data_IF_730111417385
#
_entry.id   IF_730111417385
#
_cell.length_a   1.000
_cell.length_b   1.000
_cell.length_c   1.000
_cell.angle_alpha   90.00
_cell.angle_beta   90.00
_cell.angle_gamma   90.00
#
_symmetry.space_group_name_H-M   'P 1'
#
loop_
_entity.id
_entity.type
_entity.pdbx_description
1 polymer ?
#
# COMPACT_ATOMS: atom_id res chain seq x y z
N UNK A 1 24.95 -3.15 -20.78
CA UNK A 1 24.78 -1.94 -19.94
C UNK A 1 23.61 -0.81 -20.11
N UNK A 2 23.59 -0.69 -21.50
CA UNK A 2 22.28 0.06 -21.79
C UNK A 2 20.93 -0.60 -21.33
N UNK A 3 20.44 -2.27 -21.87
CA UNK A 3 19.59 -2.69 -21.45
C UNK A 3 19.39 -2.64 -19.49
N UNK A 4 20.23 -2.76 -18.86
CA UNK A 4 20.41 -2.58 -17.69
C UNK A 4 19.74 -1.00 -17.25
N UNK A 5 20.64 -0.50 -17.83
CA UNK A 5 20.19 1.36 -17.75
C UNK A 5 18.77 1.55 -17.97
N UNK A 6 18.34 0.81 -19.21
CA UNK A 6 16.73 0.84 -19.30
C UNK A 6 15.71 -0.03 -18.64
N UNK A 7 15.96 -0.67 -18.50
CA UNK A 7 15.33 -1.38 -17.00
C UNK A 7 15.64 -0.31 -15.74
N UNK A 8 16.39 -0.20 -15.07
CA UNK A 8 16.45 1.29 -14.21
C UNK A 8 15.84 1.97 -14.42
N UNK A 9 15.47 2.15 -15.10
CA UNK A 9 14.34 3.84 -15.82
C UNK A 9 13.18 3.46 -15.74
N UNK A 10 12.76 1.92 -16.36
CA UNK A 10 11.69 1.84 -16.56
C UNK A 10 11.24 1.16 -15.13
N UNK A 11 11.89 0.60 -13.98
CA UNK A 11 11.29 0.67 -13.06
C UNK A 11 11.14 2.10 -11.99
N UNK A 12 11.83 3.44 -12.75
CA UNK A 12 11.68 4.57 -11.63
C UNK A 12 10.35 5.01 -12.19
N UNK A 13 10.09 4.91 -10.82
CA UNK A 13 9.28 5.81 -10.44
C UNK A 13 7.11 5.81 -10.87
N UNK A 14 7.39 5.65 -12.22
CA UNK A 14 5.68 5.58 -12.74
C UNK A 14 5.30 4.40 -11.99
N UNK A 15 5.71 3.42 -12.81
CA UNK A 15 5.19 1.58 -12.10
C UNK A 15 5.35 1.30 -10.48
N UNK A 16 6.45 2.06 -10.03
CA UNK A 16 6.55 1.81 -8.48
C UNK A 16 5.14 2.31 -7.87
N UNK A 17 5.49 3.84 -8.47
CA UNK A 17 3.85 4.46 -7.93
C UNK A 17 2.98 3.80 -7.73
N UNK A 18 2.53 3.43 -9.15
CA UNK A 18 0.79 2.31 -9.07
C UNK A 18 1.09 1.47 -8.42
N UNK A 19 1.72 0.30 -8.27
CA UNK A 19 2.25 -0.86 -7.23
C UNK A 19 1.91 -0.02 -5.92
N UNK A 20 2.56 1.17 -5.47
CA UNK A 20 2.33 1.61 -4.25
C UNK A 20 0.98 2.14 -3.81
N UNK A 21 0.15 2.66 -4.98
CA UNK A 21 -1.25 3.25 -5.42
C UNK A 21 -2.38 1.95 -5.08
N UNK A 22 -1.99 0.88 -5.75
CA UNK A 22 -2.31 -0.35 -5.85
C UNK A 22 -2.74 -0.74 -4.26
N UNK A 23 -1.61 -1.13 -3.93
CA UNK A 23 -1.35 -1.64 -2.29
C UNK A 23 -2.45 -0.70 -1.40
N UNK A 24 -2.31 0.65 -1.47
CA UNK A 24 -2.95 1.78 -0.54
C UNK A 24 -4.45 1.91 -1.01
N UNK A 25 -4.80 1.55 -2.04
CA UNK A 25 -6.50 1.26 -2.47
C UNK A 25 -6.63 -0.33 -1.62
N UNK A 26 -5.86 -1.47 -2.29
CA UNK A 26 -6.49 -2.56 -1.34
C UNK A 26 -6.33 -2.95 0.06
N UNK A 27 -6.03 -1.87 0.87
CA UNK A 27 -5.77 -1.07 2.43
C UNK A 27 -6.93 -0.56 2.55
N UNK A 28 -7.23 0.46 2.09
CA UNK A 28 -8.33 1.30 1.87
C UNK A 28 -10.05 0.79 1.61
N UNK A 29 -9.66 -0.47 1.24
CA UNK A 29 -10.78 -1.20 0.59
C UNK A 29 -11.01 -2.88 1.70
N UNK A 30 -10.16 -2.81 2.31
CA UNK A 30 -10.55 -3.90 3.30
C UNK A 30 -10.64 -3.11 4.49
N UNK A 31 -9.47 -1.70 4.87
CA UNK A 31 -10.49 -1.02 5.89
C UNK A 31 -11.86 -0.95 6.31
N UNK A 32 -12.33 -0.51 4.78
CA UNK A 32 -13.90 -0.11 4.77
C UNK A 32 -14.64 -1.36 4.59
N UNK A 33 -14.34 -1.95 4.49
CA UNK A 33 -15.05 -3.33 4.63
C UNK A 33 -15.17 -4.43 5.88
N UNK A 34 -14.37 -3.87 6.70
CA UNK A 34 -14.06 -4.24 8.12
C UNK A 34 -14.80 -3.09 9.06
N UNK A 35 -15.36 -2.02 8.58
CA UNK A 35 -15.89 -1.24 9.15
C UNK A 35 -15.05 -0.80 10.20
N UNK A 36 -14.18 -0.27 9.66
CA UNK A 36 -12.91 0.53 10.07
C UNK A 36 -13.04 2.28 9.49
N UNK A 37 -12.64 3.15 10.19
CA UNK A 37 -12.02 4.23 9.97
C UNK A 37 -10.44 4.73 9.78
N UNK A 38 -9.86 5.88 9.24
CA UNK A 38 -8.74 5.70 8.88
C UNK A 38 -8.00 6.11 10.58
N UNK A 39 -8.86 6.63 11.55
CA UNK A 39 -8.22 7.19 12.62
C UNK A 39 -8.30 5.62 13.48
N UNK A 40 -9.34 5.07 13.18
CA UNK A 40 -9.27 3.35 13.94
C UNK A 40 -8.58 3.17 13.62
N UNK A 41 -7.87 2.63 12.39
CA UNK A 41 -6.86 1.80 12.26
C UNK A 41 -5.68 2.65 12.82
N UNK A 42 -5.14 3.74 12.66
CA UNK A 42 -4.09 4.48 13.06
C UNK A 42 -3.75 4.14 14.45
N UNK A 43 -5.21 4.34 15.46
CA UNK A 43 -4.94 4.23 17.00
C UNK A 43 -4.77 2.76 17.13
N UNK A 44 -5.01 1.86 16.29
CA UNK A 44 -4.81 0.00 16.23
C UNK A 44 -3.49 -0.27 15.92
N UNK A 45 -2.83 0.69 14.94
CA UNK A 45 -1.26 0.61 14.47
C UNK A 45 -0.59 1.45 15.70
N UNK A 46 -0.77 2.24 16.74
CA UNK A 46 -0.47 3.07 17.60
C UNK A 46 0.33 4.36 17.50
N UNK A 47 -0.49 4.78 16.40
CA UNK A 47 -0.38 6.22 15.88
C UNK A 47 -1.62 6.67 16.40
N UNK A 48 -1.55 8.51 16.93
CA UNK A 48 -2.17 9.67 17.42
C UNK A 48 -2.90 9.95 16.16
N UNK A 49 -2.48 9.49 15.43
CA UNK A 49 -3.15 11.11 14.03
C UNK A 49 -3.34 9.89 12.65
N UNK A 50 -4.36 10.03 12.24
CA UNK A 50 -4.82 9.50 10.61
C UNK A 50 -4.20 9.96 9.59
N UNK A 51 -3.07 10.62 9.75
CA UNK A 51 -1.83 11.07 8.99
C UNK A 51 -1.17 10.49 8.14
N UNK A 52 -0.32 9.22 8.37
CA UNK A 52 0.15 8.09 8.18
C UNK A 52 -0.99 7.15 6.87
N UNK A 53 -2.00 6.90 7.42
CA UNK A 53 -2.73 6.00 6.77
C UNK A 53 -3.50 6.71 5.88
N UNK A 54 -3.74 7.87 5.95
CA UNK A 54 -4.38 9.18 4.58
C UNK A 54 -3.95 8.79 3.87
N UNK A 55 -2.48 9.38 3.84
CA UNK A 55 -1.78 9.82 2.84
C UNK A 55 -0.72 8.15 2.12
N UNK A 56 -1.07 6.85 3.02
CA UNK A 56 -0.29 6.11 2.54
C UNK A 56 -1.51 5.39 1.64
N UNK A 57 -3.04 5.07 1.73
CA UNK A 57 -4.32 4.46 1.19
C UNK A 57 -3.71 5.34 -0.40
N UNK A 58 -3.58 6.56 -0.86
CA UNK A 58 -3.22 7.23 -2.35
C UNK A 58 -2.13 7.60 -2.21
N UNK A 59 -1.04 6.70 -1.77
CA UNK A 59 0.24 7.22 -2.46
C UNK A 59 0.47 8.47 -2.31
N UNK A 60 0.32 9.76 -1.27
CA UNK A 60 0.45 11.01 -1.31
C UNK A 60 2.05 11.48 -0.47
N UNK A 61 2.70 12.38 -1.19
CA UNK A 61 3.34 12.63 -0.53
C UNK A 61 5.20 11.62 -0.52
N UNK A 62 4.79 10.34 -1.16
CA UNK A 62 6.00 9.71 -1.36
C UNK A 62 5.82 8.60 -0.13
N UNK A 63 4.44 8.47 0.79
CA UNK A 63 4.03 7.79 1.91
C UNK A 63 3.00 6.56 1.23
N UNK A 64 3.62 5.42 2.12
CA UNK A 64 3.62 4.06 1.52
C UNK A 64 3.15 3.06 2.02
N UNK A 65 2.32 2.30 2.43
CA UNK A 65 3.11 0.93 3.64
C UNK A 65 4.19 0.10 3.26
N UNK A 66 4.99 0.12 4.01
CA UNK A 66 5.88 -1.30 4.27
C UNK A 66 5.80 -2.61 4.96
N UNK A 67 6.46 -3.64 4.49
CA UNK A 67 6.19 -4.94 5.44
C UNK A 67 5.51 -5.05 6.72
N UNK A 68 6.14 -4.07 7.58
CA UNK A 68 5.70 -3.63 8.90
C UNK A 68 4.21 -3.72 9.25
N UNK A 69 3.63 -2.53 8.28
CA UNK A 69 2.40 -1.49 8.17
C UNK A 69 1.70 -2.72 7.65
N UNK A 70 1.57 -3.68 6.81
CA UNK A 70 1.10 -4.45 5.58
C UNK A 70 1.35 -5.99 6.60
N UNK A 71 2.16 -5.95 7.48
CA UNK A 71 1.75 -7.62 8.47
C UNK A 71 0.83 -6.86 10.22
N UNK A 72 0.73 -5.97 10.33
CA UNK A 72 0.17 -5.14 11.43
C UNK A 72 -1.55 -4.94 10.90
N UNK A 73 -1.28 -4.68 9.46
CA UNK A 73 -2.73 -4.18 8.68
C UNK A 73 -3.42 -5.52 8.69
N UNK A 74 -3.01 -6.27 8.40
CA UNK A 74 -3.74 -7.69 8.11
C UNK A 74 -4.10 -8.35 9.38
N UNK A 75 -3.13 -8.56 10.17
CA UNK A 75 -3.64 -8.80 11.40
C UNK A 75 -4.94 -8.29 12.47
N UNK A 76 -4.59 -6.44 12.09
CA UNK A 76 -6.00 -6.15 13.04
C UNK A 76 -6.97 -6.06 12.11
N UNK A 77 -7.16 -6.10 10.65
CA UNK A 77 -8.34 -6.43 10.05
C UNK A 77 -8.75 -7.80 9.61
N UNK A 78 -7.93 -9.14 10.00
CA UNK A 78 -8.16 -9.94 10.10
C UNK A 78 -8.12 -10.32 8.42
N UNK A 79 -7.54 -10.04 7.53
CA UNK A 79 -7.41 -10.51 6.23
C UNK A 79 -6.15 -10.87 5.98
N UNK A 80 -6.10 -11.98 4.53
CA UNK A 80 -4.65 -12.50 4.03
C UNK A 80 -4.05 -10.75 3.50
N UNK A 81 -2.79 -11.42 3.40
CA UNK A 81 -1.77 -10.76 2.50
C UNK A 81 -2.31 -10.48 1.24
N UNK A 82 -2.38 -11.68 0.56
CA UNK A 82 -2.97 -11.58 -0.72
C UNK A 82 -3.97 -10.65 -1.04
N UNK A 83 -5.29 -10.33 -0.08
CA UNK A 83 -6.14 -9.43 -0.08
C UNK A 83 -5.46 -7.48 -0.64
N UNK A 84 -4.32 -7.74 0.18
CA UNK A 84 -3.40 -6.32 0.10
C UNK A 84 -2.37 -6.18 -1.28
N UNK A 85 -2.30 -7.60 -2.03
CA UNK A 85 -1.58 -7.57 -3.25
C UNK A 85 -2.42 -7.96 -4.46
N UNK A 86 -3.56 -7.75 -4.04
CA UNK A 86 -4.59 -8.18 -5.23
C UNK A 86 -4.76 -7.55 -6.70
N UNK A 87 -4.03 -7.83 -7.33
CA UNK A 87 -3.68 -6.94 -8.78
C UNK A 87 -2.56 -6.47 -9.17
N UNK A 88 -1.75 -6.60 -8.21
CA UNK A 88 -0.20 -6.05 -8.64
C UNK A 88 0.36 -6.27 -9.17
N UNK A 89 0.18 -8.15 -9.43
CA UNK A 89 0.81 -8.84 -10.99
C UNK A 89 0.60 -8.13 -11.99
N UNK A 90 -0.43 -7.24 -12.29
CA UNK A 90 -0.88 -6.73 -13.56
C UNK A 90 -0.03 -5.46 -14.15
N UNK A 91 0.25 -5.28 -13.20
CA UNK A 91 1.51 -3.86 -13.04
C UNK A 91 3.00 -4.52 -13.14
N UNK A 92 3.37 -5.42 -12.49
CA UNK A 92 4.62 -6.02 -12.60
C UNK A 92 5.18 -6.32 -13.61
N UNK A 93 3.80 -7.58 -14.59
CA UNK A 93 4.51 -8.08 -15.94
C UNK A 93 4.15 -7.23 -17.54
N UNK A 94 2.86 -6.08 -17.24
CA UNK A 94 2.79 -5.50 -17.93
C UNK A 94 4.37 -4.83 -18.12
#
# INVERSE_FOLDING_TARGET
MEHLIKLENYYKDEKLELFYKKIGENVKKARMKKGFSQLKLANAMGYDSVGHIAKAEIYKYNKKFNLEHIFKICSILNVSIDDIFDGTDDIIID
#
